data_IF_175370318616
#
_entry.id   IF_175370318616
#
_cell.length_a   1.000
_cell.length_b   1.000
_cell.length_c   1.000
_cell.angle_alpha   90.00
_cell.angle_beta   90.00
_cell.angle_gamma   90.00
#
_symmetry.space_group_name_H-M   'P 1'
#
loop_
_entity.id
_entity.type
_entity.pdbx_description
1 polymer ?
#
# COMPACT_ATOMS: atom_id res chain seq x y z
N UNK A 1 -19.62 3.87 -18.78
CA UNK A 1 -19.35 2.71 -19.03
C UNK A 1 -20.28 1.51 -18.58
N UNK A 2 -20.40 0.44 -19.94
CA UNK A 2 -20.62 -0.40 -19.41
C UNK A 2 -20.12 -1.52 -18.16
N UNK A 3 -20.85 -1.92 -17.54
CA UNK A 3 -19.78 -2.81 -16.73
C UNK A 3 -19.93 -4.02 -17.36
N UNK A 4 -18.26 -4.18 -16.77
CA UNK A 4 -17.43 -5.62 -17.11
C UNK A 4 -18.34 -6.56 -16.54
N UNK A 5 -18.14 -7.24 -17.33
CA UNK A 5 -19.00 -8.86 -16.83
C UNK A 5 -17.46 -9.60 -16.22
N UNK A 6 -17.98 -10.20 -14.84
CA UNK A 6 -17.04 -10.85 -14.18
C UNK A 6 -15.72 -11.93 -15.12
N UNK A 7 -16.65 -12.49 -16.12
CA UNK A 7 -15.64 -13.46 -17.22
C UNK A 7 -14.34 -12.26 -17.81
N UNK A 8 -14.88 -11.59 -17.99
CA UNK A 8 -13.72 -10.55 -18.54
C UNK A 8 -12.63 -9.42 -17.63
N UNK A 9 -13.72 -9.71 -16.77
CA UNK A 9 -12.58 -8.89 -15.71
C UNK A 9 -11.38 -9.72 -14.90
N UNK A 10 -11.43 -11.00 -15.35
CA UNK A 10 -11.07 -12.17 -15.04
C UNK A 10 -10.10 -12.24 -16.19
N UNK A 11 -10.65 -12.90 -17.41
CA UNK A 11 -9.72 -12.37 -18.70
C UNK A 11 -8.64 -11.01 -18.49
N UNK A 12 -9.21 -10.18 -18.39
CA UNK A 12 -8.30 -8.97 -17.73
C UNK A 12 -7.16 -8.89 -16.75
N UNK A 13 -7.08 -9.76 -16.07
CA UNK A 13 -6.57 -10.35 -15.03
C UNK A 13 -5.59 -11.16 -15.18
N UNK A 14 -5.63 -12.18 -15.94
CA UNK A 14 -4.76 -13.33 -16.48
C UNK A 14 -4.34 -12.63 -17.25
N UNK A 15 -4.78 -11.98 -18.40
CA UNK A 15 -3.80 -11.39 -19.55
C UNK A 15 -2.61 -10.46 -18.35
N UNK A 16 -3.12 -9.55 -18.06
CA UNK A 16 -1.95 -8.68 -17.70
C UNK A 16 -1.48 -9.40 -16.27
N UNK A 17 -1.32 -10.45 -15.78
CA UNK A 17 -0.64 -11.47 -14.93
C UNK A 17 0.35 -11.98 -16.00
N UNK A 18 0.15 -12.46 -17.68
CA UNK A 18 0.99 -12.79 -18.31
C UNK A 18 2.03 -12.25 -18.62
N UNK A 19 1.63 -10.59 -19.21
CA UNK A 19 2.39 -9.48 -19.25
C UNK A 19 3.65 -9.49 -18.07
N UNK A 20 2.77 -9.54 -17.01
CA UNK A 20 4.04 -8.97 -15.73
C UNK A 20 4.92 -10.34 -15.61
N UNK A 21 4.33 -11.25 -15.58
CA UNK A 21 4.68 -12.64 -15.82
C UNK A 21 6.70 -12.91 -16.63
N UNK A 22 5.97 -11.88 -17.77
CA UNK A 22 7.48 -12.58 -19.02
C UNK A 22 8.02 -11.35 -18.84
N UNK A 23 7.99 -10.40 -18.06
CA UNK A 23 8.69 -9.21 -17.52
C UNK A 23 9.92 -9.04 -16.71
N UNK A 24 8.75 -9.16 -14.86
CA UNK A 24 9.39 -9.33 -14.09
C UNK A 24 9.33 -10.89 -13.07
N UNK A 25 10.20 -10.69 -12.06
CA UNK A 25 10.17 -11.90 -10.84
C UNK A 25 9.31 -11.32 -10.18
N UNK A 26 8.48 -12.72 -9.99
CA UNK A 26 7.60 -12.80 -8.49
C UNK A 26 8.35 -12.36 -7.65
N UNK A 27 7.49 -11.84 -6.78
CA UNK A 27 8.14 -11.99 -5.37
C UNK A 27 7.25 -12.93 -4.02
N UNK A 28 7.64 -13.40 -3.68
CA UNK A 28 7.25 -14.30 -2.49
C UNK A 28 6.67 -12.89 -1.12
N UNK A 29 5.56 -13.14 -0.62
CA UNK A 29 4.80 -12.48 -0.14
C UNK A 29 5.80 -11.95 1.32
N UNK A 30 6.22 -13.30 1.89
CA UNK A 30 7.10 -12.26 3.25
C UNK A 30 8.28 -11.83 2.18
N UNK A 31 9.15 -11.59 1.47
CA UNK A 31 10.30 -11.04 0.98
C UNK A 31 9.87 -10.04 0.95
N UNK A 32 8.30 -9.89 -0.26
CA UNK A 32 7.56 -8.48 -0.23
C UNK A 32 7.79 -7.53 1.33
N UNK A 33 6.82 -8.32 2.07
CA UNK A 33 6.95 -7.11 3.40
C UNK A 33 7.66 -7.00 4.26
N UNK A 34 9.13 -7.44 3.98
CA UNK A 34 10.57 -7.91 4.85
C UNK A 34 10.99 -7.01 4.06
N UNK A 35 10.87 -6.21 2.94
CA UNK A 35 10.93 -4.84 1.81
C UNK A 35 11.37 -3.73 2.89
N UNK A 36 9.51 -3.53 3.33
CA UNK A 36 8.93 -2.74 3.89
C UNK A 36 9.34 -2.75 5.78
N UNK A 37 9.63 -3.93 6.16
CA UNK A 37 9.28 -4.19 7.35
C UNK A 37 10.68 -5.04 7.54
N UNK A 38 11.90 -4.39 8.08
CA UNK A 38 13.03 -5.00 7.80
C UNK A 38 13.13 -6.00 9.33
N UNK A 39 14.08 -6.86 9.35
CA UNK A 39 13.75 -8.01 10.62
C UNK A 39 14.50 -7.04 12.07
N UNK A 40 13.81 -7.27 13.00
CA UNK A 40 13.52 -6.01 14.01
C UNK A 40 12.78 -4.36 13.75
N UNK A 41 12.07 -4.17 12.65
CA UNK A 41 11.08 -2.82 12.42
C UNK A 41 9.72 -3.07 13.41
N UNK A 42 9.43 -4.47 13.37
CA UNK A 42 8.25 -4.66 14.60
C UNK A 42 8.35 -4.84 15.47
N UNK A 43 7.52 -5.19 16.60
CA UNK A 43 6.96 -6.06 17.53
C UNK A 43 7.27 -7.70 17.50
N UNK A 44 8.27 -8.19 18.40
CA UNK A 44 8.34 -9.50 18.64
C UNK A 44 6.90 -10.36 18.97
N UNK A 45 6.34 -11.40 18.32
CA UNK A 45 5.46 -12.17 18.71
C UNK A 45 5.14 -12.52 20.23
N UNK A 46 4.42 -12.34 20.71
CA UNK A 46 4.55 -13.05 22.14
C UNK A 46 5.11 -11.96 23.44
N UNK A 47 6.15 -11.15 22.81
CA UNK A 47 6.88 -10.39 23.78
C UNK A 47 6.06 -8.41 24.01
N UNK A 48 5.63 -8.46 25.35
CA UNK A 48 4.54 -7.21 25.34
C UNK A 48 5.85 -6.38 26.04
N UNK A 49 5.75 -4.88 25.31
CA UNK A 49 6.55 -4.03 25.87
C UNK A 49 8.03 -3.55 25.13
N UNK A 50 7.92 -4.44 24.20
CA UNK A 50 9.22 -3.53 23.20
C UNK A 50 9.41 -2.55 22.89
N UNK A 51 8.33 -1.69 23.17
CA UNK A 51 8.05 -0.46 22.05
C UNK A 51 7.38 0.02 20.72
N UNK A 52 7.68 -1.64 20.64
CA UNK A 52 7.89 -1.06 18.73
C UNK A 52 6.64 -1.99 18.46
N UNK A 53 6.12 -0.95 16.50
CA UNK A 53 4.61 -1.04 16.63
C UNK A 53 4.53 -2.79 15.60
N UNK A 54 3.37 -2.43 15.22
CA UNK A 54 2.62 -3.89 14.35
C UNK A 54 2.14 -3.51 13.13
N UNK A 55 2.35 -4.47 12.04
CA UNK A 55 1.52 -4.33 11.09
C UNK A 55 0.13 -4.57 11.82
N UNK A 56 -0.77 -4.50 10.73
CA UNK A 56 -2.47 -4.78 11.17
C UNK A 56 -3.05 -5.51 9.85
N UNK A 57 -3.13 -5.92 9.81
CA UNK A 57 -3.87 -7.37 8.94
C UNK A 57 -5.46 -7.04 9.08
N UNK A 58 -6.58 -7.06 8.09
CA UNK A 58 -7.86 -6.80 8.13
C UNK A 58 -8.16 -7.35 6.88
N UNK A 59 -9.63 -8.27 7.62
CA UNK A 59 -10.07 -8.31 6.12
C UNK A 59 -11.61 -8.69 6.57
N UNK A 60 -12.78 -8.90 5.59
CA UNK A 60 -14.03 -8.79 6.10
C UNK A 60 -14.51 -10.20 6.62
N UNK A 61 -15.53 -10.01 7.17
CA UNK A 61 -15.86 -10.89 8.37
C UNK A 61 -16.71 -11.92 7.22
N UNK A 62 -16.54 -12.96 6.84
CA UNK A 62 -17.52 -13.96 5.51
C UNK A 62 -18.57 -15.01 6.32
N UNK A 63 -19.50 -15.65 5.86
CA UNK A 63 -20.33 -16.51 5.91
C UNK A 63 -20.75 -17.72 5.53
N UNK A 64 -20.51 -18.85 5.31
CA UNK A 64 -21.11 -20.10 4.14
C UNK A 64 -20.26 -20.12 3.19
N UNK A 65 -20.95 -20.98 2.58
CA UNK A 65 -19.84 -21.34 1.52
C UNK A 65 -19.14 -20.63 0.33
N UNK A 66 -20.25 -19.47 0.07
CA UNK A 66 -20.20 -17.94 -1.14
C UNK A 66 -19.47 -17.39 -0.18
N UNK A 67 -18.33 -17.24 0.85
CA UNK A 67 -18.01 -16.31 1.32
C UNK A 67 -18.44 -14.76 1.46
N UNK A 68 -20.62 -14.98 1.53
CA UNK A 68 -21.09 -13.49 2.26
C UNK A 68 -20.74 -12.85 3.05
N UNK A 69 -20.26 -11.76 2.79
CA UNK A 69 -19.96 -10.67 4.27
C UNK A 69 -20.78 -11.03 4.95
N UNK A 70 -20.46 -10.64 6.15
CA UNK A 70 -21.47 -10.39 7.54
C UNK A 70 -21.52 -8.86 7.77
N UNK A 71 -22.86 -8.17 8.10
CA UNK A 71 -23.03 -7.13 8.32
C UNK A 71 -23.52 -6.84 9.49
N UNK A 72 -23.14 -5.67 9.73
CA UNK A 72 -23.52 -5.43 11.57
C UNK A 72 -25.29 -4.85 11.44
N UNK A 73 -25.32 -4.41 12.68
CA UNK A 73 -27.00 -3.82 12.78
C UNK A 73 -27.39 -2.77 11.71
N UNK A 74 -25.86 -1.87 11.53
CA UNK A 74 -26.34 -0.72 10.69
C UNK A 74 -25.68 -0.97 9.18
N UNK A 75 -26.13 -2.46 8.61
CA UNK A 75 -25.70 -2.78 7.82
C UNK A 75 -24.23 -2.68 6.86
N UNK A 76 -23.51 -2.50 8.04
CA UNK A 76 -21.51 -2.14 7.33
C UNK A 76 -21.20 -3.27 7.55
N UNK A 77 -20.52 -3.59 6.30
CA UNK A 77 -19.19 -4.83 6.75
C UNK A 77 -18.97 -4.80 7.89
N UNK A 78 -18.95 -6.24 9.07
CA UNK A 78 -18.10 -6.23 9.93
C UNK A 78 -16.19 -6.65 9.00
N UNK A 79 -15.58 -6.77 9.87
CA UNK A 79 -14.43 -6.74 9.27
C UNK A 79 -13.13 -7.20 10.70
N UNK A 80 -12.43 -8.30 10.60
CA UNK A 80 -11.38 -9.00 11.35
C UNK A 80 -10.29 -8.59 12.02
N UNK A 81 -9.44 -8.38 12.24
CA UNK A 81 -7.88 -8.47 12.27
C UNK A 81 -6.91 -9.21 13.02
N UNK A 82 -5.71 -9.02 12.39
CA UNK A 82 -4.62 -9.56 12.96
C UNK A 82 -3.24 -9.04 13.17
N UNK A 83 -2.70 -9.13 14.07
CA UNK A 83 -1.13 -7.86 14.46
C UNK A 83 -0.50 -9.04 13.26
N UNK A 84 0.39 -8.08 12.47
CA UNK A 84 2.21 -8.75 11.76
C UNK A 84 2.89 -8.69 12.46
N UNK A 85 3.56 -9.22 13.44
CA UNK A 85 4.43 -9.19 14.06
C UNK A 85 5.86 -9.54 13.23
N UNK A 86 6.79 -8.97 13.87
CA UNK A 86 8.52 -9.43 12.84
C UNK A 86 8.90 -10.45 12.00
N UNK A 87 8.35 -12.34 12.66
CA UNK A 87 8.08 -13.16 12.28
C UNK A 87 7.50 -13.08 11.16
N UNK A 88 7.09 -12.00 10.74
CA UNK A 88 6.07 -11.99 9.88
C UNK A 88 5.05 -13.52 9.13
N UNK A 89 4.55 -14.41 10.29
CA UNK A 89 3.59 -15.72 10.22
C UNK A 89 2.68 -15.14 9.66
N UNK A 90 2.22 -14.17 10.32
CA UNK A 90 0.59 -13.61 9.87
C UNK A 90 0.33 -14.09 8.64
N UNK A 91 1.41 -13.08 7.51
CA UNK A 91 1.21 -13.34 5.90
C UNK A 91 0.99 -14.68 5.73
N UNK A 92 1.34 -15.94 5.92
CA UNK A 92 1.53 -17.20 5.63
C UNK A 92 -0.12 -17.92 6.36
N UNK A 93 -0.45 -16.95 7.93
CA UNK A 93 -1.91 -17.50 8.00
C UNK A 93 -3.22 -16.76 6.90
N UNK A 94 -3.05 -15.82 6.38
CA UNK A 94 -4.13 -15.60 5.87
C UNK A 94 -3.77 -15.35 3.89
N UNK A 95 -2.33 -16.07 4.21
CA UNK A 95 -2.22 -16.88 2.25
C UNK A 95 -4.09 -17.68 1.71
N UNK A 96 -4.02 -17.17 0.50
CA UNK A 96 -5.18 -17.33 -0.34
C UNK A 96 -6.71 -16.88 0.40
N UNK A 97 -6.63 -16.33 1.39
CA UNK A 97 -7.80 -15.93 1.81
C UNK A 97 -8.42 -15.07 1.12
N UNK A 98 -9.60 -14.53 1.23
CA UNK A 98 -10.14 -13.55 0.28
C UNK A 98 -10.31 -12.20 0.77
N UNK A 99 -9.79 -10.97 0.09
CA UNK A 99 -9.39 -9.76 -0.06
C UNK A 99 -9.53 -9.34 1.49
N UNK A 100 -7.88 -9.51 1.89
CA UNK A 100 -7.09 -9.10 3.28
C UNK A 100 -6.18 -7.77 2.78
N UNK A 101 -5.95 -6.87 3.73
CA UNK A 101 -5.59 -5.77 3.33
C UNK A 101 -4.71 -5.41 4.58
N UNK A 102 -3.27 -4.71 4.33
CA UNK A 102 -2.80 -4.22 5.27
C UNK A 102 -2.15 -2.81 4.83
N UNK A 103 -2.16 -1.77 5.55
CA UNK A 103 -1.37 -0.44 5.18
C UNK A 103 0.08 -0.76 5.61
N UNK A 104 0.59 0.15 4.95
CA UNK A 104 2.28 -0.04 5.03
C UNK A 104 2.59 0.66 6.14
N UNK A 105 1.89 1.51 7.25
CA UNK A 105 2.20 1.88 8.14
C UNK A 105 2.24 0.94 9.15
N UNK A 106 2.84 1.06 10.25
CA UNK A 106 2.96 -0.17 11.59
C UNK A 106 2.15 1.38 12.36
N UNK A 107 1.41 0.63 13.56
CA UNK A 107 1.13 0.89 14.62
C UNK A 107 1.38 0.53 15.99
N UNK A 108 1.15 1.14 17.12
CA UNK A 108 0.81 0.67 18.35
C UNK A 108 -0.59 1.02 19.02
N UNK A 109 -0.37 -0.59 19.77
CA UNK A 109 -1.69 -0.83 19.61
C UNK A 109 -2.41 -1.40 18.77
N UNK A 110 -3.85 -1.93 19.63
CA UNK A 110 -4.64 -2.62 18.47
C UNK A 110 -5.24 -1.92 17.16
N UNK A 111 -5.40 -1.11 16.89
CA UNK A 111 -5.85 0.08 15.87
C UNK A 111 -5.22 0.33 14.93
N UNK A 112 -5.56 0.40 13.92
CA UNK A 112 -4.86 0.92 12.65
C UNK A 112 -5.77 2.40 12.53
N UNK A 113 -5.40 3.51 13.71
CA UNK A 113 -5.86 5.20 13.21
C UNK A 113 -4.68 5.62 13.28
N UNK A 114 -4.59 6.57 12.83
CA UNK A 114 -3.69 7.73 12.62
C UNK A 114 -2.75 8.36 14.10
N UNK A 115 -3.62 8.26 15.09
CA UNK A 115 -3.04 8.95 16.41
C UNK A 115 -2.01 7.59 16.78
N UNK A 116 -2.28 5.84 16.59
CA UNK A 116 -1.39 5.24 16.82
C UNK A 116 -0.44 4.89 15.79
N UNK A 117 -0.21 5.77 14.56
CA UNK A 117 0.80 5.44 13.66
C UNK A 117 2.13 5.74 14.34
N UNK A 118 2.96 4.83 14.03
CA UNK A 118 4.70 5.08 14.50
C UNK A 118 5.24 5.52 13.23
N UNK A 119 5.47 4.50 12.55
CA UNK A 119 6.82 4.13 11.09
C UNK A 119 5.97 4.07 9.96
N UNK A 120 6.56 4.79 8.59
CA UNK A 120 6.10 4.45 7.57
C UNK A 120 7.09 4.05 6.60
N UNK A 121 7.30 3.07 6.20
CA UNK A 121 8.58 2.84 5.21
C UNK A 121 8.22 3.06 3.94
N UNK A 122 7.41 3.47 3.91
CA UNK A 122 6.72 3.93 1.39
C UNK A 122 5.25 4.36 1.43
N UNK A 123 5.42 4.04 -0.01
CA UNK A 123 3.30 4.28 0.29
C UNK A 123 3.27 3.42 -1.09
N UNK A 124 1.80 3.02 -1.25
CA UNK A 124 1.21 2.50 -2.18
C UNK A 124 0.23 4.05 -3.13
N UNK A 125 -0.22 3.37 -4.19
CA UNK A 125 -0.84 4.21 -5.12
C UNK A 125 -1.84 2.63 -5.58
N UNK A 126 -3.50 3.18 -5.12
CA UNK A 126 -4.21 2.22 -6.04
C UNK A 126 -4.63 2.75 -7.80
N UNK A 127 -3.96 2.45 -8.41
CA UNK A 127 -4.33 2.59 -9.49
C UNK A 127 -5.53 1.49 -10.24
N UNK A 128 -6.86 1.84 -10.06
CA UNK A 128 -8.01 1.49 -10.83
C UNK A 128 -8.10 1.29 -11.98
N UNK A 129 -8.78 0.56 -12.86
CA UNK A 129 -9.50 0.22 -14.08
C UNK A 129 -8.43 -0.06 -15.01
N UNK A 130 -7.26 -0.67 -14.96
CA UNK A 130 -6.32 -1.17 -15.66
C UNK A 130 -6.18 -2.00 -16.20
N UNK A 131 -6.46 -2.37 -17.85
CA UNK A 131 -6.46 -3.18 -18.94
C UNK A 131 -4.93 -3.47 -19.21
N UNK A 132 -4.66 -4.68 -20.29
CA UNK A 132 -3.42 -4.82 -20.66
C UNK A 132 -2.98 -3.65 -21.38
N UNK A 133 -3.63 -2.48 -22.21
CA UNK A 133 -3.10 -1.48 -22.99
C UNK A 133 -2.49 -0.44 -21.70
N UNK A 134 -3.50 -0.28 -20.90
CA UNK A 134 -3.20 0.93 -19.92
C UNK A 134 -1.95 0.39 -18.72
N UNK A 135 -1.46 -1.26 -18.41
CA UNK A 135 -0.58 -1.52 -18.03
C UNK A 135 0.76 -1.11 -18.65
N UNK A 136 0.96 -1.54 -20.07
CA UNK A 136 1.72 -1.59 -20.87
C UNK A 136 2.19 0.00 -21.22
N UNK A 137 1.68 0.93 -21.07
CA UNK A 137 1.92 2.19 -20.86
C UNK A 137 2.47 2.36 -19.32
N UNK A 138 2.01 2.09 -18.30
CA UNK A 138 2.39 2.30 -17.22
C UNK A 138 3.53 1.91 -16.79
N UNK A 139 4.24 0.59 -17.38
CA UNK A 139 5.66 -0.02 -17.64
C UNK A 139 6.60 0.48 -17.96
N UNK A 140 6.18 1.03 -19.39
CA UNK A 140 6.77 2.05 -20.45
C UNK A 140 7.22 3.39 -19.28
N UNK A 141 6.25 3.97 -18.59
CA UNK A 141 6.50 5.15 -17.93
C UNK A 141 7.35 5.29 -17.21
N UNK A 142 7.28 3.73 -16.47
CA UNK A 142 7.95 3.56 -15.10
C UNK A 142 9.43 2.81 -15.61
N UNK A 143 9.54 1.88 -16.49
CA UNK A 143 11.13 1.51 -16.79
C UNK A 143 11.64 3.23 -17.39
N UNK A 144 11.01 4.15 -18.04
CA UNK A 144 11.84 5.22 -18.49
C UNK A 144 11.87 5.99 -17.53
N UNK A 145 11.53 5.99 -16.53
CA UNK A 145 11.31 6.95 -15.19
C UNK A 145 11.42 8.81 -15.56
N UNK A 146 10.76 9.02 -16.75
CA UNK A 146 10.37 10.35 -16.90
C UNK A 146 9.28 11.43 -16.34
N UNK A 147 8.61 10.33 -16.05
CA UNK A 147 7.26 11.53 -15.42
C UNK A 147 7.18 11.13 -13.95
N UNK A 148 7.87 9.90 -13.63
CA UNK A 148 7.86 9.51 -11.75
C UNK A 148 8.95 8.66 -11.86
N UNK A 149 9.48 8.36 -10.38
CA UNK A 149 10.25 7.73 -10.15
C UNK A 149 9.72 6.82 -10.38
N UNK A 150 10.82 5.91 -10.94
CA UNK A 150 10.12 4.02 -11.18
C UNK A 150 10.27 3.25 -9.59
N UNK A 151 9.06 2.04 -9.93
CA UNK A 151 8.37 1.77 -8.68
C UNK A 151 9.11 0.83 -8.22
N UNK A 152 9.33 0.74 -6.73
CA UNK A 152 10.06 -0.68 -5.78
C UNK A 152 9.11 -2.22 -6.76
N UNK A 153 7.77 -1.78 -6.39
CA UNK A 153 6.87 -3.27 -6.90
C UNK A 153 5.69 -2.82 -7.35
N UNK A 154 4.90 -3.55 -8.64
CA UNK A 154 3.86 -3.53 -9.11
C UNK A 154 2.95 -4.87 -8.49
N UNK A 155 1.75 -4.51 -8.47
CA UNK A 155 1.02 -5.38 -7.62
C UNK A 155 -0.15 -5.57 -8.67
N UNK A 156 -0.78 -7.02 -9.28
CA UNK A 156 -1.60 -6.99 -9.61
C UNK A 156 -2.46 -7.54 -8.84
N UNK A 157 -3.30 -6.78 -8.71
CA UNK A 157 -4.15 -6.59 -7.38
C UNK A 157 -5.83 -6.75 -7.80
N UNK A 158 -6.16 -7.63 -8.69
CA UNK A 158 -7.30 -7.72 -9.28
C UNK A 158 -7.97 -6.86 -10.72
N UNK A 159 -8.88 -5.87 -10.59
CA UNK A 159 -8.95 -4.88 -11.60
C UNK A 159 -8.16 -3.81 -11.83
N UNK A 160 -7.23 -3.69 -10.96
CA UNK A 160 -6.42 -2.07 -11.39
C UNK A 160 -4.83 -3.08 -11.10
N UNK A 161 -3.70 -2.09 -10.51
CA UNK A 161 -2.42 -2.22 -10.01
C UNK A 161 -2.61 -1.38 -8.95
N UNK A 162 -1.52 -2.33 -7.81
CA UNK A 162 -0.86 -1.36 -6.79
C UNK A 162 0.41 -1.20 -7.44
N UNK A 163 0.65 0.36 -7.19
CA UNK A 163 1.88 0.82 -7.36
C UNK A 163 3.14 0.68 -6.13
N UNK A 164 3.70 0.15 -5.66
CA UNK A 164 4.37 0.63 -4.41
C UNK A 164 5.70 1.08 -4.44
N UNK A 165 6.21 1.85 -3.83
CA UNK A 165 7.73 3.04 -3.45
C UNK A 165 7.80 2.12 -1.59
N UNK A 166 9.41 1.60 -1.58
CA UNK A 166 10.38 1.95 -0.53
C UNK A 166 10.65 3.21 -0.35
N UNK A 167 10.83 3.78 0.89
CA UNK A 167 11.57 4.80 1.49
C UNK A 167 13.02 3.90 1.56
N UNK A 168 14.20 5.05 1.51
CA UNK A 168 15.38 4.40 1.96
C UNK A 168 15.75 3.91 3.83
N UNK A 169 14.87 4.96 4.56
CA UNK A 169 14.64 4.47 5.62
C UNK A 169 13.32 5.03 5.93
N UNK A 170 12.66 4.16 7.12
CA UNK A 170 11.16 4.49 7.50
C UNK A 170 11.27 5.88 8.21
N UNK A 171 9.90 6.32 7.81
CA UNK A 171 9.75 7.54 8.17
C UNK A 171 9.00 7.95 9.38
N UNK A 172 9.53 8.23 10.77
CA UNK A 172 8.60 9.03 12.16
C UNK A 172 7.67 9.08 11.67
N UNK A 173 6.23 8.81 12.22
CA UNK A 173 4.89 9.49 11.67
C UNK A 173 4.89 10.32 13.09
N UNK A 174 5.73 10.36 13.95
CA UNK A 174 5.81 11.36 15.39
C UNK A 174 6.20 12.79 15.13
N UNK A 175 7.20 12.62 14.16
CA UNK A 175 8.25 13.60 14.37
C UNK A 175 8.02 14.77 12.58
N UNK A 176 7.38 13.78 11.86
CA UNK A 176 7.01 15.09 10.99
C UNK A 176 5.65 15.20 10.95
N UNK A 177 5.10 16.07 9.66
CA UNK A 177 3.59 16.36 9.09
C UNK A 177 3.37 15.39 8.89
N UNK A 178 2.42 14.37 8.87
CA UNK A 178 1.60 13.42 8.22
C UNK A 178 0.90 13.43 7.02
N UNK A 179 0.67 14.97 6.75
CA UNK A 179 -0.20 15.90 6.05
C UNK A 179 0.65 15.88 4.73
N UNK A 180 2.17 16.06 5.07
CA UNK A 180 3.22 16.51 3.71
C UNK A 180 3.38 15.25 3.07
N UNK A 181 3.47 13.74 3.51
CA UNK A 181 3.59 12.44 3.26
C UNK A 181 2.53 11.99 2.71
N UNK A 182 0.60 12.23 2.47
CA UNK A 182 0.03 12.40 1.91
C UNK A 182 -0.27 13.52 0.77
N UNK A 183 -0.01 14.90 0.76
CA UNK A 183 0.33 15.54 -0.40
C UNK A 183 1.47 15.29 -1.02
N UNK A 184 2.59 14.98 -0.78
CA UNK A 184 3.62 13.97 -1.61
C UNK A 184 2.74 12.56 -2.63
N UNK A 185 2.04 11.84 -2.07
CA UNK A 185 1.52 10.66 -1.90
C UNK A 185 0.11 11.17 -3.83
N UNK A 186 -0.73 12.29 -3.01
CA UNK A 186 -1.36 12.64 -4.25
C UNK A 186 -0.85 13.05 -5.28
N UNK A 187 0.32 14.10 -5.36
CA UNK A 187 0.99 14.60 -6.50
C UNK A 187 1.53 13.32 -7.25
N UNK A 188 2.35 11.63 -6.44
CA UNK A 188 2.51 11.14 -7.10
C UNK A 188 1.27 9.99 -7.48
N UNK A 189 -0.12 10.38 -6.97
CA UNK A 189 -1.41 9.86 -7.93
C UNK A 189 -1.96 10.07 -8.96
N UNK A 190 -1.74 11.79 -9.06
CA UNK A 190 -1.62 12.39 -10.29
C UNK A 190 -0.83 12.33 -11.55
N UNK A 191 0.37 11.96 -11.22
CA UNK A 191 1.38 11.66 -12.20
C UNK A 191 1.18 10.45 -12.91
N UNK A 192 0.83 9.41 -12.09
CA UNK A 192 0.54 7.84 -12.19
C UNK A 192 -0.46 7.52 -12.56
N UNK A 193 -1.81 8.30 -12.12
CA UNK A 193 -3.02 8.07 -12.63
C UNK A 193 -3.42 8.90 -13.73
N UNK A 194 -3.12 8.61 -15.00
CA UNK A 194 -3.23 9.76 -15.94
C UNK A 194 -4.00 8.63 -17.08
N UNK A 195 -4.65 9.84 -18.08
CA UNK A 195 -5.50 9.14 -19.55
C UNK A 195 -4.55 7.83 -20.07
N UNK A 196 -3.21 7.21 -19.86
CA UNK A 196 -2.82 6.40 -20.52
C UNK A 196 -2.76 5.00 -19.52
N UNK A 197 -2.81 5.21 -18.21
CA UNK A 197 -2.60 4.12 -17.12
C UNK A 197 -3.73 3.86 -16.83
N UNK A 198 -5.08 4.27 -16.57
CA UNK A 198 -6.32 4.37 -16.13
C UNK A 198 -7.20 4.23 -16.89
N UNK A 199 -8.05 3.50 -17.42
CA UNK A 199 -9.61 3.63 -18.12
C UNK A 199 -10.29 4.65 -17.20
N UNK A 200 -10.11 4.68 -16.17
CA UNK A 200 -11.39 5.63 -14.96
C UNK A 200 -10.79 7.22 -15.22
N UNK A 201 -11.63 8.15 -15.25
CA UNK A 201 -11.06 9.62 -15.42
C UNK A 201 -11.53 10.13 -13.88
N UNK A 202 -12.11 9.32 -12.80
CA UNK A 202 -12.38 9.54 -11.48
C UNK A 202 -11.12 8.87 -10.64
N UNK A 203 -10.12 10.04 -10.13
CA UNK A 203 -8.91 9.66 -9.58
C UNK A 203 -9.36 9.37 -7.92
N UNK A 204 -9.13 8.34 -7.21
CA UNK A 204 -9.58 8.36 -5.93
C UNK A 204 -8.35 8.90 -5.14
N UNK A 205 -7.96 9.64 -4.70
CA UNK A 205 -6.80 10.17 -3.56
C UNK A 205 -6.65 9.05 -2.18
N UNK A 206 -6.06 8.63 -1.83
CA UNK A 206 -5.93 7.64 -0.78
C UNK A 206 -4.56 8.48 0.40
N UNK A 207 -5.12 8.58 1.91
CA UNK A 207 -4.04 9.04 2.54
C UNK A 207 -2.87 7.76 2.77
N UNK A 208 -1.95 8.46 3.53
CA UNK A 208 -0.89 7.53 3.74
C UNK A 208 -1.16 5.99 4.62
N UNK A 209 -2.15 6.14 5.30
CA UNK A 209 -3.01 5.16 6.57
C UNK A 209 -4.06 4.09 5.73
N UNK A 210 -4.06 4.18 4.44
CA UNK A 210 -4.46 3.57 3.69
C UNK A 210 -4.26 2.07 3.37
N UNK A 211 -5.13 0.92 3.60
CA UNK A 211 -4.75 -0.25 3.28
C UNK A 211 -5.08 -1.14 2.08
N UNK A 212 -3.82 -1.86 1.80
CA UNK A 212 -3.68 -2.50 0.05
C UNK A 212 -3.88 -3.93 0.36
N UNK A 213 -4.89 -4.18 -0.74
CA UNK A 213 -4.89 -5.63 -1.00
C UNK A 213 -3.30 -6.56 -0.84
N UNK A 214 -3.12 -7.48 -0.17
CA UNK A 214 -1.98 -8.43 0.42
C UNK A 214 -1.37 -9.29 -1.02
N UNK A 215 -0.36 -9.10 -1.42
CA UNK A 215 0.00 -10.30 -2.12
C UNK A 215 0.41 -11.39 -1.19
N UNK A 216 -0.57 -12.73 -2.00
CA UNK A 216 -0.45 -14.29 -1.28
C UNK A 216 -2.29 -13.97 -1.53
N UNK A 217 -2.50 -13.30 -1.33
CA UNK A 217 -4.40 -13.20 -0.84
C UNK A 217 -4.83 -13.27 -2.14
N UNK A 218 -6.02 -13.68 -1.97
CA UNK A 218 -7.06 -13.59 -3.21
C UNK A 218 -7.87 -12.53 -3.33
N UNK A 219 -7.73 -12.16 -4.39
CA UNK A 219 -8.43 -10.48 -5.31
C UNK A 219 -9.90 -10.90 -5.15
N UNK A 220 -10.91 -9.66 -5.50
CA UNK A 220 -12.01 -9.60 -5.62
C UNK A 220 -12.72 -10.90 -6.54
N UNK A 221 -11.68 -10.97 -7.82
CA UNK A 221 -12.89 -11.81 -8.56
C UNK A 221 -12.99 -13.22 -8.31
N UNK A 222 -12.15 -13.77 -6.85
CA UNK A 222 -11.92 -15.25 -6.21
C UNK A 222 -11.52 -15.93 -6.75
N UNK A 223 -11.51 -17.25 -6.53
CA UNK A 223 -10.04 -18.13 -6.39
C UNK A 223 -9.95 -18.06 -7.62
N UNK A 224 -8.41 -18.57 -7.10
CA UNK A 224 -7.23 -18.91 -8.76
C UNK A 224 -6.79 -17.49 -9.50
N UNK A 225 -6.85 -16.34 -8.48
CA UNK A 225 -7.09 -14.74 -9.27
C UNK A 225 -6.11 -14.56 -7.90
N UNK A 226 -5.12 -15.00 -7.64
CA UNK A 226 -4.08 -14.48 -6.56
C UNK A 226 -3.81 -12.58 -6.67
N UNK A 227 -3.64 -12.02 -5.49
CA UNK A 227 -2.83 -10.66 -5.76
C UNK A 227 -1.35 -11.10 -5.56
N UNK A 228 -0.59 -10.52 -6.93
CA UNK A 228 0.71 -10.79 -6.86
C UNK A 228 1.90 -9.64 -7.45
N UNK A 229 2.61 -9.80 -5.96
CA UNK A 229 3.83 -8.74 -6.37
C UNK A 229 4.56 -9.43 -7.63
N UNK A 230 4.85 -7.94 -8.22
CA UNK A 230 6.37 -8.23 -8.73
C UNK A 230 7.68 -7.02 -8.75
N UNK A 231 9.16 -7.22 -8.77
CA UNK A 231 9.66 -6.28 -8.34
C UNK A 231 10.12 -6.00 -9.53
N UNK A 232 9.93 -4.74 -9.65
CA UNK A 232 10.94 -3.39 -11.04
C UNK A 232 11.62 -3.04 -10.54
N UNK A 233 12.08 -2.57 -9.35
CA UNK A 233 13.44 -1.76 -8.65
C UNK A 233 13.73 -2.32 -7.08
N UNK A 234 15.23 -2.81 -7.27
CA UNK A 234 15.91 -2.58 -5.86
C UNK A 234 16.06 -1.18 -5.14
N UNK A 235 16.32 0.08 -6.08
CA UNK A 235 16.44 0.87 -5.40
C UNK A 235 15.25 1.75 -4.47
N UNK A 236 15.48 1.97 -3.59
CA UNK A 236 14.62 2.82 -2.51
C UNK A 236 14.58 4.35 -3.44
N UNK A 237 13.32 4.91 -3.00
CA UNK A 237 13.04 6.38 -3.71
C UNK A 237 12.54 7.02 -2.27
N UNK A 238 13.38 8.04 -1.84
CA UNK A 238 12.94 8.97 -1.20
C UNK A 238 12.42 9.99 -1.58
N UNK A 239 11.56 10.99 -0.38
CA UNK A 239 10.36 11.64 -0.67
C UNK A 239 11.26 12.69 -1.85
N UNK A 240 12.11 13.09 -1.68
CA UNK A 240 13.35 14.36 -2.54
C UNK A 240 13.65 13.63 -3.71
N UNK A 241 13.33 12.30 -4.48
CA UNK A 241 13.36 12.25 -5.99
C UNK A 241 11.84 12.75 -6.66
N UNK A 242 10.91 12.97 -5.81
CA UNK A 242 9.80 13.47 -6.61
C UNK A 242 9.61 15.16 -7.01
N UNK A 243 10.69 15.35 -6.32
CA UNK A 243 11.38 17.01 -6.76
C UNK A 243 11.29 17.31 -8.47
N UNK A 244 11.81 16.72 -9.08
CA UNK A 244 12.27 16.91 -10.55
C UNK A 244 10.48 16.86 -11.19
N UNK A 245 10.17 16.22 -10.67
CA UNK A 245 8.49 15.66 -11.06
C UNK A 245 7.39 16.92 -10.88
N UNK A 246 7.33 17.13 -9.49
CA UNK A 246 6.33 17.93 -8.79
C UNK A 246 6.16 19.16 -9.23
N UNK A 247 7.41 20.14 -9.78
CA UNK A 247 7.68 20.90 -10.32
C UNK A 247 7.23 22.06 -8.98
N UNK A 248 6.02 23.04 -9.55
CA UNK A 248 6.38 24.15 -8.42
C UNK A 248 5.74 24.00 -6.75
N UNK A 249 4.80 22.51 -7.27
CA UNK A 249 4.32 22.04 -5.94
C UNK A 249 5.19 21.49 -5.05
N UNK A 250 6.53 21.33 -5.11
CA UNK A 250 7.47 20.80 -4.41
C UNK A 250 8.16 22.15 -3.42
N UNK A 251 8.18 23.59 -4.03
CA UNK A 251 8.46 24.37 -3.41
C UNK A 251 7.77 24.83 -1.78
N UNK A 252 6.14 24.11 -2.17
CA UNK A 252 5.98 24.15 -0.56
C UNK A 252 5.85 23.15 -0.11
N UNK A 253 6.22 21.69 -0.55
CA UNK A 253 5.72 20.55 -0.27
C UNK A 253 7.33 20.11 0.56
N UNK A 254 8.28 20.15 -0.53
CA UNK A 254 9.57 19.51 0.53
C UNK A 254 10.25 20.37 1.32
N UNK A 255 10.26 21.45 1.89
CA UNK A 255 10.13 22.17 3.04
C UNK A 255 9.57 21.23 4.20
N UNK A 256 8.03 20.55 4.20
CA UNK A 256 7.51 19.95 4.94
C UNK A 256 7.58 19.30 5.30
N UNK A 257 8.30 18.43 4.10
CA UNK A 257 9.52 16.97 4.29
C UNK A 257 10.49 16.79 4.95
N UNK A 258 11.30 17.66 4.58
CA UNK A 258 12.85 18.03 5.15
C UNK A 258 12.78 18.35 6.72
N UNK A 259 11.78 19.43 7.21
CA UNK A 259 12.10 19.55 8.59
C UNK A 259 10.75 19.31 8.86
N UNK A 260 10.60 18.06 9.79
CA UNK A 260 9.55 18.09 10.98
C UNK A 260 9.05 19.36 11.64
N UNK A 261 7.68 19.81 11.87
CA UNK A 261 7.67 20.36 13.30
C UNK A 261 7.83 19.97 14.11
N UNK A 262 8.63 21.12 15.21
CA UNK A 262 9.46 20.36 16.27
C UNK A 262 8.10 20.52 17.52
N UNK A 263 7.71 19.59 17.95
CA UNK A 263 7.04 19.71 19.20
C UNK A 263 7.16 20.56 20.15
N UNK A 264 6.86 21.31 20.76
CA UNK A 264 7.82 21.98 21.99
C UNK A 264 7.80 21.02 22.77
N UNK A 265 9.33 20.73 23.62
CA UNK A 265 8.88 20.04 24.78
C UNK A 265 8.23 19.30 25.55
N UNK A 266 7.81 20.60 26.12
CA UNK A 266 6.25 21.29 26.76
C UNK A 266 5.17 20.29 26.13
N UNK A 267 4.32 20.59 24.98
CA UNK A 267 3.99 19.71 24.59
C UNK A 267 3.85 18.29 23.84
N UNK A 268 5.42 17.99 23.68
CA UNK A 268 5.47 16.74 23.85
C UNK A 268 5.22 16.09 25.27
N UNK A 269 5.47 16.44 26.44
CA UNK A 269 5.67 15.95 27.53
C UNK A 269 4.03 15.49 27.75
N UNK A 270 3.18 16.50 27.41
CA UNK A 270 1.47 16.34 27.28
C UNK A 270 0.73 15.52 26.51
N UNK A 271 1.61 15.40 25.61
CA UNK A 271 1.12 14.44 24.53
C UNK A 271 1.76 13.06 24.47
N UNK A 272 2.69 12.56 25.33
CA UNK A 272 3.31 11.30 25.31
C UNK A 272 4.13 11.73 26.82
N UNK A 273 3.31 11.82 27.95
CA UNK A 273 3.88 11.14 29.21
C UNK A 273 4.44 9.83 29.40
N UNK A 274 5.77 10.04 30.01
CA UNK A 274 6.14 8.20 30.38
C UNK A 274 5.16 7.69 31.17
#
# INVERSE_FOLDING_TARGET
>A
MEYSTLDELRLSFTEKQGVLLDRFEVVDPRDFYRDFFPEGDLQEDGHRGDGKPCGIIRWAKTKGKGHRTVKDSQGRTQFVSRFLYDDLKAIDQVANMHTCFLPLCAFIGKRALASNARWCPGFAIDLDYVDVPQLLDFLHQAEKGWYFPTPNYVVNSGTGLHVYYRFPEKISLSKIDPQALSDLKHIATDLIWNAYTSKSKDKQYQGIYQAYRMPGTTSKLGTGYTVTAFRMSPDPVAPEDWSPFAGDEWEELGPRLANPPRTPIALARELWPE
#
